data_IF_134805126431
#
_entry.id   IF_134805126431
#
_cell.length_a   1.000
_cell.length_b   1.000
_cell.length_c   1.000
_cell.angle_alpha   90.00
_cell.angle_beta   90.00
_cell.angle_gamma   90.00
#
_symmetry.space_group_name_H-M   'P 1'
#
loop_
_entity.id
_entity.type
_entity.pdbx_description
1 polymer ?
#
# COMPACT_ATOMS: atom_id res chain seq x y z
N UNK A 1 8.87 -11.93 -70.57
CA UNK A 1 9.46 -11.12 -69.42
C UNK A 1 9.04 -11.32 -67.87
N UNK A 2 9.06 -11.93 -66.98
CA UNK A 2 8.28 -12.68 -66.08
C UNK A 2 9.41 -11.06 -64.94
N UNK A 3 8.60 -10.14 -64.61
CA UNK A 3 9.24 -9.56 -63.44
C UNK A 3 8.41 -10.24 -61.70
N UNK A 4 9.71 -10.60 -61.47
CA UNK A 4 9.59 -11.59 -59.78
C UNK A 4 9.20 -10.22 -59.12
N UNK A 5 8.03 -9.82 -58.13
CA UNK A 5 7.73 -9.00 -57.00
C UNK A 5 8.16 -10.14 -56.13
N UNK A 6 9.57 -9.70 -55.58
CA UNK A 6 10.34 -9.91 -54.51
C UNK A 6 10.40 -8.96 -53.65
N UNK A 7 9.65 -8.19 -52.99
CA UNK A 7 10.11 -6.71 -52.00
C UNK A 7 9.13 -6.35 -50.84
N UNK A 8 8.46 -7.43 -50.28
CA UNK A 8 8.22 -7.37 -48.83
C UNK A 8 8.40 -8.04 -47.47
N UNK A 9 9.49 -8.83 -47.48
CA UNK A 9 10.45 -9.68 -46.23
C UNK A 9 11.14 -8.38 -45.52
N UNK A 10 11.63 -7.52 -46.01
CA UNK A 10 12.37 -6.39 -45.50
C UNK A 10 11.58 -5.42 -44.80
N UNK A 11 10.89 -4.65 -45.33
CA UNK A 11 10.30 -4.05 -44.58
C UNK A 11 9.30 -4.71 -42.80
N UNK A 12 8.33 -5.97 -43.33
CA UNK A 12 8.33 -6.73 -41.69
C UNK A 12 9.64 -6.94 -40.91
N UNK A 13 10.77 -7.35 -40.98
CA UNK A 13 11.55 -7.16 -40.06
C UNK A 13 12.24 -5.58 -39.13
N UNK A 14 11.81 -4.87 -40.27
CA UNK A 14 12.03 -3.27 -40.03
C UNK A 14 11.26 -2.84 -38.41
N UNK A 15 9.69 -3.39 -38.68
CA UNK A 15 8.66 -2.96 -38.24
C UNK A 15 8.89 -3.75 -37.09
N UNK A 16 8.65 -4.77 -36.76
CA UNK A 16 9.42 -5.99 -35.66
C UNK A 16 10.57 -5.55 -34.88
N UNK A 17 11.84 -4.68 -35.30
CA UNK A 17 13.38 -3.98 -35.00
C UNK A 17 12.74 -3.73 -34.21
N UNK A 18 11.52 -2.47 -34.67
CA UNK A 18 11.31 -1.06 -34.34
C UNK A 18 10.33 -0.75 -32.76
N UNK A 19 9.07 -1.92 -32.78
CA UNK A 19 8.47 -2.43 -32.43
C UNK A 19 9.30 -2.86 -30.93
N UNK A 20 9.96 -3.58 -31.00
CA UNK A 20 11.13 -4.56 -30.21
C UNK A 20 12.05 -3.40 -29.38
N UNK A 21 12.56 -2.15 -30.23
CA UNK A 21 13.39 -1.24 -29.76
C UNK A 21 12.54 -0.27 -28.93
N UNK A 22 11.18 0.24 -28.96
CA UNK A 22 10.34 0.77 -28.28
C UNK A 22 10.19 -0.02 -27.05
N UNK A 23 9.62 -0.89 -27.25
CA UNK A 23 9.63 -1.77 -25.78
C UNK A 23 10.62 -1.78 -24.97
N UNK A 24 11.64 -2.20 -25.64
CA UNK A 24 12.85 -2.13 -24.74
C UNK A 24 13.04 -1.04 -24.15
N UNK A 25 13.85 0.30 -24.92
CA UNK A 25 13.37 1.86 -24.28
C UNK A 25 12.22 1.97 -23.09
N UNK A 26 11.17 1.27 -23.19
CA UNK A 26 10.12 1.89 -21.67
C UNK A 26 10.25 0.67 -20.75
N UNK A 27 11.26 -0.75 -20.76
CA UNK A 27 11.87 -1.28 -20.15
C UNK A 27 10.43 -2.23 -20.14
N UNK A 28 9.43 -2.76 -20.86
CA UNK A 28 8.11 -2.95 -20.95
C UNK A 28 8.34 -4.62 -20.75
N UNK A 29 9.28 -4.78 -22.38
CA UNK A 29 9.79 -6.16 -22.63
C UNK A 29 10.84 -6.78 -21.58
N UNK A 30 11.39 -6.08 -21.12
CA UNK A 30 12.23 -6.69 -20.07
C UNK A 30 11.40 -7.11 -18.56
N UNK A 31 10.24 -6.94 -18.51
CA UNK A 31 9.21 -7.65 -17.38
C UNK A 31 8.76 -9.24 -18.04
N UNK A 32 9.67 -10.36 -16.64
CA UNK A 32 9.44 -11.36 -16.65
C UNK A 32 8.29 -11.72 -16.84
N UNK A 33 6.59 -11.11 -16.92
CA UNK A 33 5.53 -11.38 -16.59
C UNK A 33 4.99 -11.03 -18.16
N UNK A 34 5.59 -9.97 -19.15
CA UNK A 34 5.05 -10.39 -20.33
C UNK A 34 5.63 -11.66 -21.27
N UNK A 35 4.36 -12.21 -22.03
CA UNK A 35 5.23 -13.11 -22.81
C UNK A 35 5.65 -12.71 -24.40
N UNK A 36 3.94 -12.16 -24.72
CA UNK A 36 4.68 -11.52 -26.20
C UNK A 36 3.76 -10.53 -25.99
N UNK A 37 3.95 -9.59 -27.30
CA UNK A 37 3.39 -8.90 -28.00
C UNK A 37 2.72 -8.35 -29.60
N UNK A 38 1.36 -8.92 -29.76
CA UNK A 38 1.10 -8.84 -30.90
C UNK A 38 0.29 -7.45 -31.58
N UNK A 39 0.19 -7.42 -32.78
CA UNK A 39 -0.74 -6.04 -33.42
C UNK A 39 -0.94 -6.40 -34.93
N UNK A 40 -2.05 -6.45 -34.73
CA UNK A 40 -3.24 -6.76 -36.19
C UNK A 40 -3.50 -5.70 -36.63
N UNK A 41 -3.02 -5.25 -38.01
CA UNK A 41 -3.74 -3.91 -38.68
C UNK A 41 -4.93 -4.64 -39.17
N UNK A 42 -5.74 -3.27 -39.83
CA UNK A 42 -7.14 -4.10 -40.50
C UNK A 42 -6.99 -4.72 -41.99
N UNK A 43 -5.68 -4.61 -42.62
CA UNK A 43 -5.37 -5.26 -43.83
C UNK A 43 -5.70 -6.82 -43.49
N UNK A 44 -5.19 -7.03 -42.16
CA UNK A 44 -4.66 -8.74 -42.03
C UNK A 44 -3.06 -8.95 -41.66
N UNK A 45 -2.53 -8.12 -42.38
CA UNK A 45 -0.80 -7.69 -41.19
C UNK A 45 -1.05 -8.19 -39.53
N UNK A 46 -0.28 -8.83 -39.53
CA UNK A 46 0.39 -9.62 -38.34
C UNK A 46 1.78 -8.79 -38.41
N UNK A 47 1.73 -8.27 -36.97
CA UNK A 47 3.49 -8.24 -36.33
C UNK A 47 3.06 -8.89 -34.69
N UNK A 48 3.96 -9.68 -34.74
CA UNK A 48 4.52 -10.18 -33.03
C UNK A 48 6.21 -10.12 -32.59
N UNK A 49 6.25 -10.04 -31.36
CA UNK A 49 7.61 -10.01 -30.41
C UNK A 49 6.73 -11.32 -29.37
N UNK A 50 7.25 -12.35 -29.45
CA UNK A 50 7.29 -13.05 -28.06
C UNK A 50 8.49 -13.52 -27.68
N UNK A 51 8.59 -14.11 -26.35
CA UNK A 51 9.80 -14.84 -25.75
C UNK A 51 10.10 -16.24 -26.05
N UNK A 52 8.43 -16.67 -25.75
CA UNK A 52 8.81 -18.32 -26.35
C UNK A 52 8.11 -18.58 -27.64
N UNK A 53 8.52 -19.31 -28.26
CA UNK A 53 8.17 -19.55 -29.60
C UNK A 53 7.17 -20.90 -29.73
N UNK A 54 6.28 -21.16 -28.03
CA UNK A 54 5.42 -21.97 -28.03
C UNK A 54 3.85 -20.98 -28.14
N UNK A 55 4.84 -19.96 -27.61
CA UNK A 55 3.29 -18.87 -27.07
C UNK A 55 2.32 -18.37 -27.97
N UNK A 56 1.35 -19.25 -28.23
CA UNK A 56 0.13 -18.70 -28.55
C UNK A 56 0.09 -19.41 -30.06
N UNK A 57 -0.92 -20.15 -30.11
CA UNK A 57 -1.06 -20.58 -31.21
C UNK A 57 -1.91 -19.80 -32.41
N UNK A 58 -1.52 -19.49 -33.22
CA UNK A 58 -2.37 -18.34 -34.41
C UNK A 58 -3.63 -18.87 -34.22
N UNK A 59 -4.29 -19.35 -34.29
CA UNK A 59 -5.82 -19.38 -33.50
C UNK A 59 -6.26 -19.05 -32.60
N UNK A 60 -5.73 -18.78 -31.57
CA UNK A 60 -5.70 -18.07 -30.11
C UNK A 60 -6.34 -16.42 -30.07
N UNK A 61 -5.11 -16.17 -30.90
CA UNK A 61 -4.84 -14.36 -31.28
C UNK A 61 -5.70 -14.07 -32.45
N UNK A 62 -6.61 -14.81 -33.22
CA UNK A 62 -7.13 -14.98 -34.13
C UNK A 62 -8.67 -14.57 -33.49
N UNK A 63 -9.03 -15.30 -32.51
CA UNK A 63 -10.45 -15.73 -31.98
C UNK A 63 -10.32 -14.20 -31.41
N UNK A 64 -9.44 -13.85 -30.26
CA UNK A 64 -9.18 -12.84 -29.23
C UNK A 64 -9.48 -11.40 -30.29
N UNK A 65 -8.75 -11.56 -31.20
CA UNK A 65 -8.65 -10.57 -32.01
C UNK A 65 -10.39 -10.36 -32.77
N UNK A 66 -10.92 -11.23 -33.40
CA UNK A 66 -12.24 -11.17 -33.87
C UNK A 66 -13.14 -10.80 -32.93
N UNK A 67 -12.87 -11.35 -31.57
CA UNK A 67 -14.18 -10.74 -30.23
C UNK A 67 -13.75 -9.25 -30.08
N UNK A 68 -12.74 -8.75 -30.22
CA UNK A 68 -12.25 -7.16 -29.81
C UNK A 68 -12.77 -6.13 -31.25
N UNK A 69 -12.63 -7.03 -32.59
CA UNK A 69 -13.64 -5.61 -33.64
C UNK A 69 -14.40 -5.74 -33.86
N UNK A 70 -15.35 -6.84 -33.40
CA UNK A 70 -17.08 -6.66 -33.13
C UNK A 70 -17.21 -5.94 -31.81
N UNK A 71 -16.66 -5.66 -30.42
CA UNK A 71 -17.29 -4.59 -29.45
C UNK A 71 -16.48 -3.69 -29.60
N UNK A 72 -15.46 -2.87 -29.83
CA UNK A 72 -15.34 -1.78 -29.61
C UNK A 72 -14.70 -1.57 -28.33
N UNK A 73 -13.77 -0.48 -28.31
CA UNK A 73 -12.66 0.47 -28.45
C UNK A 73 -11.74 0.75 -27.63
N UNK A 74 -12.13 0.21 -26.45
CA UNK A 74 -11.09 1.37 -24.97
C UNK A 74 -9.98 -0.08 -24.99
N UNK A 75 -9.06 -0.09 -24.21
CA UNK A 75 -8.53 -1.37 -23.43
C UNK A 75 -9.33 -2.09 -22.73
N UNK A 76 -9.23 -3.35 -22.99
CA UNK A 76 -9.98 -4.73 -22.21
C UNK A 76 -8.96 -5.69 -21.93
N UNK A 77 -9.26 -6.53 -20.51
CA UNK A 77 -8.87 -7.04 -20.02
C UNK A 77 -9.44 -8.42 -20.61
N UNK A 78 -8.81 -9.98 -20.83
CA UNK A 78 -9.04 -11.15 -21.31
C UNK A 78 -8.58 -12.13 -20.13
N UNK A 79 -9.01 -12.98 -19.99
CA UNK A 79 -8.51 -14.48 -19.60
C UNK A 79 -8.57 -15.54 -20.10
N UNK A 80 -7.67 -15.91 -20.25
CA UNK A 80 -7.68 -17.64 -20.86
C UNK A 80 -7.77 -18.36 -19.47
N UNK A 81 -8.97 -19.58 -19.48
CA UNK A 81 -9.30 -20.75 -18.66
C UNK A 81 -8.21 -21.72 -18.89
N UNK A 82 -7.22 -21.69 -19.92
CA UNK A 82 -6.66 -22.82 -20.14
C UNK A 82 -5.19 -22.69 -19.93
N UNK A 83 -4.52 -21.55 -20.31
CA UNK A 83 -3.35 -20.82 -20.42
C UNK A 83 -2.67 -20.03 -19.27
N UNK A 84 -3.43 -19.91 -18.04
CA UNK A 84 -3.19 -18.89 -17.35
C UNK A 84 -2.76 -17.52 -17.85
N UNK A 85 -3.70 -17.08 -18.89
CA UNK A 85 -2.71 -15.81 -19.78
C UNK A 85 -3.83 -14.69 -19.33
N UNK A 86 -3.32 -13.59 -19.17
CA UNK A 86 -3.96 -12.08 -19.25
C UNK A 86 -3.26 -11.45 -20.91
N UNK A 87 -4.54 -11.46 -21.45
CA UNK A 87 -4.67 -10.39 -22.76
C UNK A 87 -4.99 -9.09 -22.58
N UNK A 88 -4.43 -8.31 -22.33
CA UNK A 88 -4.77 -7.01 -22.09
C UNK A 88 -5.02 -6.26 -24.00
N UNK A 89 -5.72 -5.99 -24.37
CA UNK A 89 -6.21 -5.90 -25.50
C UNK A 89 -6.74 -4.17 -25.94
N UNK A 90 -5.79 -3.70 -26.87
CA UNK A 90 -6.34 -1.95 -27.22
C UNK A 90 -6.44 -1.81 -28.49
N UNK A 91 -7.36 -1.03 -29.25
CA UNK A 91 -7.09 -0.69 -30.90
C UNK A 91 -6.56 0.69 -30.52
N UNK A 92 -5.72 0.45 -32.12
CA UNK A 92 -4.79 1.39 -32.09
C UNK A 92 -5.74 2.07 -33.63
N UNK A 93 -5.16 3.55 -32.84
CA UNK A 93 -6.29 4.91 -33.75
C UNK A 93 -5.33 5.53 -34.67
N UNK A 94 -5.67 6.04 -35.64
CA UNK A 94 -4.72 6.66 -36.82
C UNK A 94 -5.49 8.40 -35.68
N UNK A 95 -4.13 9.39 -34.98
CA UNK A 95 -4.19 10.10 -34.38
C UNK A 95 -4.89 11.36 -35.40
N UNK A 96 -4.76 11.79 -37.11
CA UNK A 96 -5.16 12.32 -38.00
C UNK A 96 -6.79 12.20 -38.23
N UNK A 97 -7.29 10.95 -38.28
CA UNK A 97 -8.31 10.82 -38.40
C UNK A 97 -9.22 10.04 -37.25
N UNK A 98 -8.95 9.81 -36.63
CA UNK A 98 -9.60 9.21 -35.51
C UNK A 98 -10.43 7.77 -35.39
N UNK A 99 -9.46 6.90 -37.35
CA UNK A 99 -10.07 5.53 -37.45
C UNK A 99 -9.30 4.69 -36.70
N UNK A 100 -9.80 3.43 -36.51
CA UNK A 100 -9.03 2.33 -36.10
C UNK A 100 -8.33 1.87 -37.03
N UNK A 101 -7.00 1.54 -36.56
CA UNK A 101 -6.23 1.26 -37.57
C UNK A 101 -5.71 -0.27 -37.36
N UNK A 102 -5.48 -0.76 -36.63
CA UNK A 102 -5.61 -1.90 -35.76
C UNK A 102 -5.87 -2.21 -34.15
N UNK A 103 -5.37 -3.59 -34.13
CA UNK A 103 -5.26 -4.12 -32.28
C UNK A 103 -4.42 -4.58 -32.20
N UNK A 104 -3.64 -3.97 -30.99
CA UNK A 104 -2.32 -4.60 -30.10
C UNK A 104 -3.13 -5.60 -29.05
N UNK A 105 -2.03 -6.62 -28.92
CA UNK A 105 -2.66 -7.68 -27.69
C UNK A 105 -1.02 -7.82 -27.12
N UNK A 106 -1.36 -7.62 -25.48
CA UNK A 106 -0.17 -7.87 -24.65
C UNK A 106 -0.75 -8.97 -24.51
N UNK A 107 0.09 -10.11 -24.45
CA UNK A 107 0.15 -11.35 -23.21
C UNK A 107 0.84 -11.36 -21.94
N UNK A 108 0.25 -11.51 -21.02
CA UNK A 108 1.01 -11.36 -19.48
C UNK A 108 1.02 -13.29 -18.96
N UNK A 109 2.04 -13.31 -18.51
CA UNK A 109 1.66 -14.58 -17.02
C UNK A 109 1.23 -14.44 -16.02
N UNK A 110 -0.14 -14.44 -16.21
CA UNK A 110 -1.04 -14.26 -15.03
C UNK A 110 -0.01 -14.99 -13.31
N UNK A 111 0.56 -16.00 -13.38
CA UNK A 111 0.79 -16.35 -12.35
C UNK A 111 2.05 -15.45 -11.89
N UNK A 112 3.28 -15.47 -12.83
CA UNK A 112 4.49 -14.23 -12.76
C UNK A 112 4.09 -12.95 -12.44
N UNK A 113 2.64 -12.33 -12.88
CA UNK A 113 2.52 -11.03 -12.59
C UNK A 113 1.92 -11.18 -11.11
N UNK A 114 0.95 -11.84 -10.77
CA UNK A 114 0.04 -12.14 -9.89
C UNK A 114 1.18 -12.35 -8.38
N UNK A 115 2.47 -13.13 -8.85
CA UNK A 115 3.58 -13.28 -8.18
C UNK A 115 4.23 -12.02 -7.75
N UNK A 116 4.55 -11.29 -8.43
CA UNK A 116 5.23 -9.94 -8.55
C UNK A 116 4.46 -8.90 -7.89
N UNK A 117 3.31 -8.77 -8.19
CA UNK A 117 1.94 -8.20 -7.30
C UNK A 117 2.13 -8.54 -5.65
N UNK A 118 2.02 -9.81 -5.69
CA UNK A 118 1.94 -10.53 -4.20
C UNK A 118 3.18 -10.69 -3.25
N UNK A 119 4.63 -10.21 -4.02
CA UNK A 119 6.10 -10.53 -3.75
C UNK A 119 6.36 -9.77 -2.49
N UNK A 120 5.63 -8.29 -1.98
CA UNK A 120 5.78 -7.68 -0.85
C UNK A 120 4.67 -7.94 0.04
N UNK A 121 3.50 -8.47 -0.03
CA UNK A 121 2.88 -8.75 0.69
C UNK A 121 2.84 -10.13 1.16
N UNK A 122 2.27 -9.95 2.71
CA UNK A 122 2.37 -10.76 4.02
C UNK A 122 1.16 -12.27 3.30
N UNK A 123 1.96 -13.10 4.11
CA UNK A 123 1.09 -14.53 3.97
C UNK A 123 -0.47 -14.50 4.87
N UNK A 124 -1.50 -14.36 3.76
CA UNK A 124 -2.62 -14.68 4.28
C UNK A 124 -3.14 -13.62 3.43
N UNK A 125 -2.59 -12.96 2.65
CA UNK A 125 -3.65 -11.69 1.87
C UNK A 125 -3.93 -12.27 0.60
N UNK A 126 -5.22 -12.00 0.30
CA UNK A 126 -5.72 -12.28 -0.93
C UNK A 126 -5.72 -10.85 -2.04
N UNK A 127 -5.77 -11.05 -3.02
CA UNK A 127 -6.30 -9.77 -4.21
C UNK A 127 -6.58 -10.85 -5.43
N UNK A 128 -8.26 -10.17 -5.56
CA UNK A 128 -8.84 -10.33 -6.77
C UNK A 128 -9.27 -9.30 -7.85
N UNK A 129 -9.24 -9.39 -9.13
CA UNK A 129 -9.65 -8.97 -10.24
C UNK A 129 -10.86 -9.07 -10.39
N UNK A 130 -11.95 -8.33 -11.17
CA UNK A 130 -12.74 -8.90 -11.82
C UNK A 130 -13.33 -8.00 -12.67
N UNK A 131 -14.18 -7.74 -13.54
CA UNK A 131 -15.02 -7.13 -14.49
C UNK A 131 -16.37 -6.91 -13.87
N UNK A 132 -16.89 -5.82 -14.02
CA UNK A 132 -18.02 -5.08 -13.73
C UNK A 132 -19.59 -6.24 -13.73
N UNK A 133 -19.26 -7.38 -14.68
CA UNK A 133 -20.48 -8.43 -14.27
C UNK A 133 -19.81 -9.46 -13.33
N UNK A 134 -18.48 -9.07 -12.55
CA UNK A 134 -18.39 -10.04 -11.35
C UNK A 134 -17.63 -11.51 -12.18
N UNK A 135 -17.40 -11.43 -12.98
CA UNK A 135 -16.27 -12.45 -13.48
C UNK A 135 -15.21 -12.64 -13.50
N UNK A 136 -14.05 -13.25 -12.59
CA UNK A 136 -13.12 -13.39 -11.93
C UNK A 136 -12.26 -13.55 -13.49
N UNK A 137 -11.40 -12.02 -13.15
CA UNK A 137 -9.87 -12.01 -14.57
C UNK A 137 -8.68 -12.49 -14.10
N UNK A 138 -8.05 -12.54 -12.75
CA UNK A 138 -7.13 -12.66 -12.08
C UNK A 138 -7.90 -13.17 -10.42
N UNK A 139 -6.44 -13.78 -9.96
CA UNK A 139 -6.74 -13.86 -8.26
C UNK A 139 -5.48 -14.78 -7.90
N UNK A 140 -5.02 -14.63 -6.61
CA UNK A 140 -3.78 -15.01 -5.60
C UNK A 140 -4.84 -16.40 -4.89
N UNK A 141 -4.63 -17.66 -5.24
CA UNK A 141 -5.68 -18.80 -5.47
C UNK A 141 -6.85 -18.66 -6.41
N UNK A 142 -7.39 -19.67 -7.05
CA UNK A 142 -8.71 -20.13 -7.69
C UNK A 142 -9.16 -20.28 -6.78
N UNK A 143 -10.53 -19.24 -6.28
CA UNK A 143 -11.60 -19.52 -5.75
C UNK A 143 -12.60 -20.44 -6.10
N UNK A 144 -12.75 -21.13 -4.99
CA UNK A 144 -14.23 -22.12 -5.44
C UNK A 144 -15.70 -20.74 -5.71
N UNK A 145 -16.93 -21.81 -7.02
CA UNK A 145 -17.49 -21.00 -7.40
C UNK A 145 -18.24 -20.54 -6.33
N UNK A 146 -18.59 -21.41 -5.22
CA UNK A 146 -19.48 -20.86 -4.33
C UNK A 146 -18.77 -19.04 -3.29
N UNK A 147 -17.28 -19.70 -3.06
CA UNK A 147 -16.60 -18.43 -2.79
C UNK A 147 -16.58 -17.08 -3.62
N UNK A 148 -16.48 -17.66 -4.76
CA UNK A 148 -16.73 -16.06 -5.56
C UNK A 148 -18.86 -15.59 -5.85
N UNK A 149 -19.25 -16.21 -5.38
CA UNK A 149 -20.66 -16.01 -4.77
C UNK A 149 -20.38 -15.42 -3.73
N UNK A 150 -19.80 -15.83 -2.69
CA UNK A 150 -19.58 -15.47 -1.28
C UNK A 150 -19.20 -13.40 -1.26
N UNK A 151 -18.29 -13.66 -2.44
CA UNK A 151 -17.60 -12.49 -2.08
C UNK A 151 -18.06 -11.57 -3.41
N UNK A 152 -18.81 -11.75 -4.00
CA UNK A 152 -19.94 -10.76 -5.23
C UNK A 152 -21.22 -10.64 -3.76
N UNK A 153 -21.84 -11.43 -3.29
CA UNK A 153 -22.28 -11.05 -2.20
C UNK A 153 -22.05 -9.61 -1.03
N UNK A 154 -20.88 -10.29 -0.41
CA UNK A 154 -20.51 -9.40 0.07
C UNK A 154 -19.73 -8.24 0.26
N UNK A 155 -18.89 -7.71 -1.49
CA UNK A 155 -19.04 -6.94 -2.44
C UNK A 155 -20.03 -5.61 -2.71
N UNK A 156 -20.31 -6.55 -3.39
CA UNK A 156 -22.03 -5.78 -3.82
C UNK A 156 -21.00 -5.07 -4.88
N UNK A 157 -21.74 -3.67 -5.73
CA UNK A 157 -21.65 -2.87 -6.48
C UNK A 157 -20.55 -1.92 -5.78
N UNK A 158 -19.65 -1.97 -5.29
CA UNK A 158 -18.73 -0.99 -4.56
C UNK A 158 -17.96 -0.86 -5.30
N UNK A 159 -18.02 0.81 -5.85
CA UNK A 159 -17.43 1.44 -6.69
C UNK A 159 -16.64 2.43 -6.19
N UNK A 160 -16.48 2.58 -4.37
CA UNK A 160 -15.57 3.16 -3.83
C UNK A 160 -14.31 2.54 -2.86
N UNK A 161 -12.91 3.37 -2.82
CA UNK A 161 -12.19 3.14 -2.33
C UNK A 161 -12.40 3.23 -0.75
N UNK A 162 -12.97 2.39 0.06
CA UNK A 162 -13.70 1.84 1.21
C UNK A 162 -13.28 0.99 1.99
N UNK A 163 -12.62 1.27 2.77
CA UNK A 163 -12.54 -0.04 3.88
C UNK A 163 -14.05 -0.98 4.48
N UNK A 164 -13.94 -2.37 4.14
CA UNK A 164 -15.46 -2.62 4.35
C UNK A 164 -14.94 -3.83 5.14
N UNK A 165 -15.27 -4.52 6.38
CA UNK A 165 -14.97 -5.75 6.95
C UNK A 165 -16.40 -7.02 6.09
N UNK A 166 -15.48 -7.86 5.33
CA UNK A 166 -16.37 -8.79 5.41
C UNK A 166 -16.08 -10.72 5.65
N UNK A 167 -17.00 -11.60 5.69
CA UNK A 167 -16.77 -12.67 5.97
C UNK A 167 -16.38 -13.54 4.70
N UNK A 168 -15.68 -14.42 4.67
CA UNK A 168 -15.00 -14.89 3.78
C UNK A 168 -14.48 -16.22 4.00
N UNK A 169 -14.98 -17.55 3.56
CA UNK A 169 -14.49 -18.49 3.44
C UNK A 169 -14.12 -18.49 5.46
N UNK A 170 -15.12 -18.15 6.15
CA UNK A 170 -15.75 -18.46 7.38
C UNK A 170 -14.58 -17.76 8.52
N UNK A 171 -14.00 -17.03 7.99
CA UNK A 171 -13.38 -16.00 8.22
C UNK A 171 -13.18 -13.99 8.11
N UNK A 172 -13.02 -13.41 9.02
CA UNK A 172 -12.81 -12.14 9.06
C UNK A 172 -11.97 -11.57 8.45
N UNK A 173 -12.23 -10.61 7.45
CA UNK A 173 -11.41 -10.05 6.55
C UNK A 173 -11.54 -8.05 5.94
N UNK A 174 -10.79 -7.60 6.30
CA UNK A 174 -10.10 -6.26 6.04
C UNK A 174 -10.07 -6.22 4.67
N UNK A 175 -11.15 -5.28 3.96
CA UNK A 175 -11.64 -5.40 2.03
C UNK A 175 -11.16 -3.87 2.30
N UNK A 176 -10.31 -3.98 0.73
CA UNK A 176 -10.40 -2.52 -0.07
C UNK A 176 -10.65 -3.21 -1.59
N UNK A 177 -11.39 -2.12 -2.15
CA UNK A 177 -12.36 -2.83 -3.34
C UNK A 177 -11.17 -1.35 -4.35
N UNK A 178 -10.99 -1.25 -5.57
CA UNK A 178 -10.21 0.13 -5.84
C UNK A 178 -11.08 -0.09 -8.14
N UNK A 179 -11.95 0.22 -8.82
CA UNK A 179 -12.15 0.68 -9.71
C UNK A 179 -10.97 0.79 -10.68
N UNK A 180 -10.48 0.25 -11.31
CA UNK A 180 -9.53 0.93 -12.71
C UNK A 180 -10.25 0.95 -13.78
N UNK A 181 -11.02 2.47 -13.92
CA UNK A 181 -11.81 2.98 -15.03
C UNK A 181 -11.00 2.94 -16.89
N UNK A 182 -9.59 2.87 -16.39
CA UNK A 182 -9.03 2.11 -17.54
C UNK A 182 -9.61 1.00 -18.36
N UNK A 183 -9.23 0.10 -17.53
CA UNK A 183 -9.49 -0.87 -18.24
C UNK A 183 -11.07 -1.87 -17.58
N UNK A 184 -11.73 -0.79 -16.70
CA UNK A 184 -13.50 -1.47 -16.48
C UNK A 184 -13.20 -2.59 -15.70
N UNK A 185 -11.72 -3.33 -14.71
CA UNK A 185 -12.11 -4.02 -14.30
C UNK A 185 -11.96 -3.18 -11.70
N UNK A 186 -12.27 -3.85 -11.60
CA UNK A 186 -11.68 -3.93 -9.91
C UNK A 186 -10.88 -4.91 -9.09
N UNK A 187 -9.81 -3.51 -8.64
CA UNK A 187 -9.28 -4.63 -7.75
C UNK A 187 -9.34 -4.76 -6.23
N UNK A 188 -9.95 -5.53 -6.06
CA UNK A 188 -10.02 -6.09 -4.02
C UNK A 188 -8.55 -6.69 -3.44
N UNK A 189 -8.46 -6.24 -2.83
CA UNK A 189 -7.42 -6.38 -1.70
C UNK A 189 -8.08 -6.93 -0.53
N UNK A 190 -7.69 -7.96 0.13
CA UNK A 190 -8.29 -8.92 1.57
C UNK A 190 -7.22 -9.31 2.32
N UNK A 191 -7.72 -8.75 3.99
CA UNK A 191 -6.11 -9.11 4.93
C UNK A 191 -7.22 -9.58 5.76
N UNK A 192 -6.55 -10.80 6.34
CA UNK A 192 -6.98 -11.40 7.62
C UNK A 192 -7.55 -10.96 8.85
N UNK A 193 -8.54 -10.28 9.49
CA UNK A 193 -8.87 -9.57 10.52
C UNK A 193 -7.67 -9.42 12.03
N UNK A 194 -7.55 -10.85 12.03
CA UNK A 194 -7.09 -11.34 13.26
C UNK A 194 -5.37 -11.17 13.07
N UNK A 195 -4.73 -11.34 11.42
CA UNK A 195 -3.98 -11.13 11.29
C UNK A 195 -3.18 -9.37 11.63
N UNK A 196 -4.14 -8.38 11.06
CA UNK A 196 -4.00 -7.00 11.52
C UNK A 196 -3.81 -6.63 13.05
N UNK A 197 -4.92 -7.86 13.73
CA UNK A 197 -4.87 -7.73 15.46
C UNK A 197 -3.85 -8.35 15.43
N UNK A 198 -3.58 -9.19 15.55
CA UNK A 198 -1.67 -9.24 16.08
C UNK A 198 -0.61 -8.52 16.23
N UNK A 199 -0.53 -7.94 14.55
CA UNK A 199 0.24 -6.93 14.17
C UNK A 199 0.28 -5.76 15.42
N UNK A 200 -1.04 -5.42 15.33
CA UNK A 200 -0.92 -4.17 16.19
C UNK A 200 -0.68 -4.05 17.90
N UNK A 201 -1.24 -6.06 18.55
CA UNK A 201 -1.05 -6.12 19.46
C UNK A 201 0.60 -6.40 19.68
N UNK A 202 1.46 -6.64 18.56
CA UNK A 202 2.69 -6.74 18.86
C UNK A 202 3.84 -5.55 18.92
N UNK A 203 2.89 -4.76 18.18
CA UNK A 203 3.71 -2.89 18.17
C UNK A 203 3.18 -2.42 19.86
N UNK A 204 1.63 -2.61 20.12
CA UNK A 204 1.21 -1.71 21.18
C UNK A 204 2.41 -2.59 22.66
N UNK A 205 2.24 -3.85 22.40
CA UNK A 205 3.00 -4.49 24.13
C UNK A 205 4.64 -4.48 23.74
N UNK A 206 5.11 -3.63 22.65
CA UNK A 206 6.38 -3.15 22.84
C UNK A 206 6.88 -1.92 23.07
N UNK A 207 5.14 -1.12 23.31
CA UNK A 207 5.09 0.37 23.74
C UNK A 207 4.88 -0.02 25.42
N UNK A 208 4.14 -0.89 25.70
CA UNK A 208 3.66 -0.70 27.50
C UNK A 208 4.77 -0.83 28.29
N UNK A 209 5.76 -1.57 28.21
CA UNK A 209 7.03 -1.57 28.75
C UNK A 209 7.88 -0.34 29.14
N UNK A 210 7.65 0.22 27.72
CA UNK A 210 8.57 1.66 27.85
C UNK A 210 7.47 2.42 28.39
N UNK A 211 6.78 3.24 28.18
CA UNK A 211 5.50 3.89 29.00
C UNK A 211 5.34 3.66 30.30
N UNK A 212 5.44 2.60 31.24
CA UNK A 212 5.57 1.82 32.27
C UNK A 212 6.89 2.31 32.58
N UNK A 213 7.98 1.88 32.88
CA UNK A 213 9.26 2.65 32.92
C UNK A 213 9.31 4.30 32.94
N UNK A 214 8.69 5.22 31.99
CA UNK A 214 8.68 6.53 32.30
C UNK A 214 7.55 7.07 33.14
N UNK A 215 6.73 6.56 33.22
CA UNK A 215 6.17 6.79 34.73
C UNK A 215 6.62 6.50 35.83
N UNK A 216 7.49 5.67 36.11
CA UNK A 216 8.11 5.36 37.34
C UNK A 216 9.18 6.35 37.27
N UNK A 217 9.59 6.41 36.47
CA UNK A 217 10.46 7.34 36.07
C UNK A 217 9.98 8.81 36.83
N UNK A 218 9.15 9.20 35.95
CA UNK A 218 8.22 10.63 36.56
C UNK A 218 7.96 10.56 38.00
N UNK A 219 7.60 9.89 38.73
CA UNK A 219 6.84 9.48 40.13
C UNK A 219 8.64 9.46 41.07
N UNK A 220 9.50 9.04 40.91
CA UNK A 220 10.61 9.11 41.37
C UNK A 220 11.30 10.56 41.55
N UNK A 221 11.05 11.04 40.09
CA UNK A 221 11.44 12.83 40.15
C UNK A 221 10.25 13.25 40.51
N UNK A 222 9.40 13.35 40.65
CA UNK A 222 8.07 14.15 41.41
C UNK A 222 8.76 13.80 42.99
N UNK A 223 8.81 13.08 43.38
CA UNK A 223 8.62 12.98 44.90
C UNK A 223 10.71 13.13 45.26
N UNK A 224 11.58 13.57 44.16
CA UNK A 224 12.88 13.86 44.53
C UNK A 224 12.64 15.61 44.30
N UNK A 225 11.82 16.45 43.11
CA UNK A 225 11.27 17.63 43.45
C UNK A 225 10.63 18.01 44.59
N UNK A 226 9.78 17.16 45.13
CA UNK A 226 9.21 17.29 46.79
C UNK A 226 9.50 17.47 47.87
N UNK A 227 11.12 16.50 47.67
CA UNK A 227 11.48 16.88 48.59
C UNK A 227 12.52 17.92 49.00
N UNK A 228 13.09 18.32 47.62
CA UNK A 228 14.36 19.43 47.22
C UNK A 228 14.05 20.75 47.06
N UNK A 229 12.56 20.73 46.95
CA UNK A 229 12.22 21.85 46.73
C UNK A 229 10.89 22.48 47.56
N UNK A 230 9.79 21.48 47.32
CA UNK A 230 8.54 22.32 47.98
C UNK A 230 8.92 21.93 49.66
N UNK A 231 9.31 20.62 50.21
CA UNK A 231 9.55 21.33 51.69
C UNK A 231 10.43 22.16 52.25
N UNK A 232 11.66 22.40 51.68
CA UNK A 232 11.92 23.84 52.18
C UNK A 232 11.30 24.88 52.44
N UNK A 233 10.57 25.15 51.36
CA UNK A 233 9.91 25.92 50.65
C UNK A 233 8.77 26.31 52.44
N UNK A 234 8.34 25.55 51.84
CA UNK A 234 6.62 25.30 53.23
C UNK A 234 7.32 25.17 54.92
N UNK A 235 8.79 25.04 55.53
CA UNK A 235 9.27 25.05 56.26
C UNK A 235 9.26 26.68 56.20
N UNK A 236 10.27 27.26 55.47
CA UNK A 236 10.51 28.67 55.41
C UNK A 236 9.43 29.37 55.29
N UNK A 237 8.17 29.22 54.73
CA UNK A 237 6.61 29.98 54.76
C UNK A 237 6.44 30.00 56.08
N UNK A 238 6.41 28.68 56.53
CA UNK A 238 5.86 28.73 58.44
C UNK A 238 6.47 29.35 59.04
N UNK A 239 7.94 29.89 59.25
CA UNK A 239 8.61 30.43 59.91
C UNK A 239 8.69 31.89 59.51
N UNK A 240 8.47 32.38 58.42
CA UNK A 240 8.28 33.94 58.15
C UNK A 240 6.84 34.17 58.40
N UNK A 241 5.68 33.67 58.39
CA UNK A 241 4.30 33.62 59.26
C UNK A 241 4.72 33.60 60.93
N UNK A 242 5.18 32.95 61.10
CA UNK A 242 5.52 32.97 62.79
C UNK A 242 6.24 34.46 63.49
N UNK A 243 7.40 34.68 62.46
CA UNK A 243 7.91 36.34 62.62
C UNK A 243 7.24 37.30 62.07
N UNK A 244 6.24 37.20 61.42
CA UNK A 244 4.77 37.88 61.04
C UNK A 244 4.12 38.38 62.18
N UNK A 245 3.75 37.15 62.73
CA UNK A 245 3.13 37.55 63.61
C UNK A 245 3.62 37.90 65.01
N UNK A 246 5.09 38.63 65.21
CA UNK A 246 5.79 38.51 66.27
C UNK A 246 6.43 38.02 67.18
N UNK A 247 6.84 36.96 66.33
CA UNK A 247 7.53 35.82 67.26
C UNK A 247 9.15 35.66 66.54
N UNK A 248 9.54 36.47 67.22
CA UNK A 248 10.97 36.95 66.71
C UNK A 248 12.19 36.25 67.21
N UNK A 249 11.86 35.46 68.32
CA UNK A 249 12.26 34.34 68.96
C UNK A 249 12.81 33.09 68.24
N UNK A 250 12.18 32.64 67.07
CA UNK A 250 12.43 31.16 66.27
C UNK A 250 13.34 31.58 65.01
N UNK A 251 14.68 31.43 64.65
CA UNK A 251 15.38 31.13 64.03
C UNK A 251 15.01 30.16 63.16
N UNK A 252 15.17 30.34 61.84
CA UNK A 252 15.25 29.52 60.71
C UNK A 252 16.29 28.43 61.04
N UNK A 253 16.08 26.98 60.96
CA UNK A 253 17.33 26.03 61.01
C UNK A 253 16.65 24.83 60.08
N UNK A 254 17.60 24.31 59.98
CA UNK A 254 17.38 22.92 58.76
C UNK A 254 17.25 23.22 57.67
N UNK A 255 17.62 23.97 56.70
CA UNK A 255 17.91 24.39 55.44
C UNK A 255 19.54 24.39 54.79
N UNK A 256 20.28 24.37 55.84
CA UNK A 256 21.73 24.04 55.64
C UNK A 256 22.26 22.85 54.49
N UNK A 257 21.40 21.89 54.21
CA UNK A 257 21.42 20.76 53.05
C UNK A 257 21.41 21.27 51.46
N UNK A 258 20.80 22.52 51.27
CA UNK A 258 20.34 23.38 50.18
C UNK A 258 20.89 24.36 50.00
N UNK A 259 21.75 24.98 49.34
CA UNK A 259 22.73 25.98 49.39
C UNK A 259 22.04 27.15 49.11
N UNK A 260 21.07 27.20 48.19
CA UNK A 260 20.21 28.39 47.84
C UNK A 260 19.06 28.33 49.45
N UNK A 261 18.65 28.28 49.78
CA UNK A 261 17.76 28.04 51.23
C UNK A 261 18.40 28.39 51.96
N UNK A 262 20.01 28.18 52.44
CA UNK A 262 21.03 27.85 53.25
C UNK A 262 21.09 29.95 53.31
N UNK A 263 21.04 30.60 52.41
CA UNK A 263 21.70 31.68 52.11
C UNK A 263 20.49 32.47 52.36
N UNK A 264 19.57 31.81 51.94
CA UNK A 264 18.34 32.50 52.66
C UNK A 264 18.05 32.42 53.67
N UNK A 265 18.06 31.52 54.55
CA UNK A 265 17.92 31.51 56.00
C UNK A 265 18.53 32.25 56.77
N UNK A 266 20.49 32.01 56.28
CA UNK A 266 20.94 33.17 57.09
C UNK A 266 20.88 34.14 56.55
N UNK A 267 20.03 34.85 55.59
CA UNK A 267 19.96 36.22 55.39
C UNK A 267 18.73 37.02 56.40
N UNK A 268 17.87 35.75 56.34
CA UNK A 268 16.42 36.28 57.29
C UNK A 268 16.56 36.50 59.12
N UNK A 269 17.92 34.98 59.14
CA UNK A 269 18.36 35.22 60.55
C UNK A 269 19.12 36.25 61.13
N UNK A 270 19.82 36.70 60.27
CA UNK A 270 20.69 37.99 60.30
C UNK A 270 19.89 39.34 60.50
N UNK A 271 18.83 39.53 59.87
CA UNK A 271 17.69 40.52 59.41
C UNK A 271 16.95 40.52 61.46
N UNK A 272 16.34 39.16 61.68
CA UNK A 272 15.93 39.02 62.92
C UNK A 272 16.73 39.31 64.20
N UNK A 273 18.31 39.20 63.62
CA UNK A 273 19.34 39.45 64.67
C UNK A 273 19.82 41.00 65.50
N UNK A 274 19.26 41.64 63.85
CA UNK A 274 19.05 42.89 63.98
C UNK A 274 18.06 43.95 64.24
N UNK A 275 16.43 43.18 64.54
CA UNK A 275 16.39 43.54 65.15
C UNK A 275 15.48 43.50 66.77
N UNK A 276 16.00 42.85 67.41
CA UNK A 276 16.35 41.88 68.72
C UNK A 276 17.46 42.82 69.10
#
# INVERSE_FOLDING_TARGET
SMESTSTEPSNYSLVEKQMSYVLMLNNVWEKNYIRSVYVFTKTGKEFHLSKDESDLTQTENVAVYQQMLSNSPSLTVFTSTDNHNLYFVRSIYNLATGNIMGTMIITVDENLWINKLTSNIEDGWHIFLYNDAFTMISGYEDPSENEINDLKSALGRYHNSQFKNITFASRNYLTLSNQIDLLNITATVMTPEDQLRSQVYNVLSSYIPVTLLIIVICIIWSFFISRLTVHPINVMIEKINAISQGDYSKKINGLEKYSEFNELQTAINNMLDQIH
#
